data_IF_512065387705
#
_entry.id   IF_512065387705
#
_cell.length_a   1.000
_cell.length_b   1.000
_cell.length_c   1.000
_cell.angle_alpha   90.00
_cell.angle_beta   90.00
_cell.angle_gamma   90.00
#
_symmetry.space_group_name_H-M   'P 1'
#
loop_
_entity.id
_entity.type
_entity.pdbx_description
1 polymer ?
#
# COMPACT_ATOMS: atom_id res chain seq x y z
N UNK A 1 -11.16 -19.98 -51.82
CA UNK A 1 -12.16 -18.71 -51.31
C UNK A 1 -11.03 -17.74 -50.92
N UNK A 2 -10.69 -16.64 -51.08
CA UNK A 2 -9.55 -15.30 -50.73
C UNK A 2 -10.62 -14.52 -49.43
N UNK A 3 -9.87 -14.79 -48.10
CA UNK A 3 -10.55 -14.53 -47.14
C UNK A 3 -10.46 -12.88 -47.09
N UNK A 4 -11.65 -11.99 -47.51
CA UNK A 4 -11.73 -10.61 -47.56
C UNK A 4 -11.21 -10.07 -45.82
N UNK A 5 -10.03 -9.65 -45.81
CA UNK A 5 -9.27 -8.67 -44.67
C UNK A 5 -10.04 -7.92 -44.13
N UNK A 6 -11.02 -8.20 -43.11
CA UNK A 6 -11.84 -7.05 -42.46
C UNK A 6 -10.70 -5.69 -42.57
N UNK A 7 -10.72 -4.35 -42.94
CA UNK A 7 -10.02 -3.01 -42.94
C UNK A 7 -10.80 -2.75 -41.35
N UNK A 8 -9.92 -2.71 -40.37
CA UNK A 8 -9.64 -2.49 -38.96
C UNK A 8 -10.61 -1.05 -39.34
N UNK A 9 -11.77 -1.01 -38.87
CA UNK A 9 -12.64 0.27 -38.41
C UNK A 9 -11.50 1.05 -37.79
N UNK A 10 -11.14 2.36 -38.19
CA UNK A 10 -10.22 3.35 -37.12
C UNK A 10 -11.55 4.01 -36.57
N UNK A 11 -11.75 3.46 -35.54
CA UNK A 11 -12.14 4.49 -34.22
C UNK A 11 -11.22 5.63 -33.95
N UNK A 12 -11.93 6.60 -33.93
CA UNK A 12 -11.55 8.18 -33.47
C UNK A 12 -10.76 7.59 -32.06
N UNK A 13 -9.36 8.55 -32.18
CA UNK A 13 -8.19 8.60 -31.14
C UNK A 13 -9.43 8.94 -30.08
N UNK A 14 -9.98 8.26 -29.01
CA UNK A 14 -10.43 9.74 -27.64
C UNK A 14 -9.36 9.65 -26.92
N UNK A 15 -9.18 11.34 -26.68
CA UNK A 15 -8.00 11.45 -25.02
C UNK A 15 -9.03 11.68 -24.06
N UNK A 16 -7.98 11.15 -22.85
CA UNK A 16 -8.62 11.26 -21.40
C UNK A 16 -7.76 12.04 -20.81
N UNK A 17 -7.72 13.31 -20.94
CA UNK A 17 -6.99 14.27 -20.11
C UNK A 17 -7.04 14.33 -18.41
N UNK A 18 -6.02 14.46 -17.96
CA UNK A 18 -6.25 14.39 -15.88
C UNK A 18 -7.01 15.57 -15.77
N UNK A 19 -8.26 15.78 -16.06
CA UNK A 19 -9.03 16.67 -15.79
C UNK A 19 -10.66 16.38 -15.30
N UNK A 20 -11.24 16.28 -14.65
CA UNK A 20 -12.11 15.53 -13.79
C UNK A 20 -13.34 16.11 -14.25
N UNK A 21 -13.43 17.22 -14.67
CA UNK A 21 -14.70 18.13 -15.64
C UNK A 21 -14.53 17.09 -16.53
N UNK A 22 -13.23 17.42 -17.24
CA UNK A 22 -13.90 16.61 -18.87
C UNK A 22 -13.96 15.24 -19.19
N UNK A 23 -13.92 14.67 -17.66
CA UNK A 23 -13.76 13.04 -17.65
C UNK A 23 -15.39 13.00 -17.14
N UNK A 24 -15.78 13.87 -16.52
CA UNK A 24 -17.44 14.00 -16.87
C UNK A 24 -17.63 14.15 -15.19
N UNK A 25 -16.42 14.07 -14.29
CA UNK A 25 -16.57 13.75 -12.55
C UNK A 25 -15.79 15.16 -11.90
N UNK A 26 -16.47 14.87 -10.72
CA UNK A 26 -16.28 15.93 -10.42
C UNK A 26 -16.39 15.32 -8.24
N UNK A 27 -15.56 15.86 -7.57
CA UNK A 27 -15.80 15.91 -5.85
C UNK A 27 -16.76 16.34 -5.11
N UNK A 28 -17.71 15.90 -4.73
CA UNK A 28 -18.89 16.41 -3.84
C UNK A 28 -18.65 17.10 -2.69
N UNK A 29 -19.38 18.23 -1.65
CA UNK A 29 -19.26 18.54 -0.84
C UNK A 29 -18.79 17.22 0.77
N UNK A 30 -19.25 15.99 0.31
CA UNK A 30 -18.87 14.93 1.29
C UNK A 30 -17.60 14.19 0.36
N UNK A 31 -16.65 15.02 0.30
CA UNK A 31 -15.69 14.18 -0.81
C UNK A 31 -15.42 13.31 -1.36
N UNK A 32 -17.17 12.89 -2.14
CA UNK A 32 -16.75 11.57 -2.74
C UNK A 32 -16.94 12.05 -4.34
N UNK A 33 -16.16 11.03 -5.35
CA UNK A 33 -16.41 10.70 -6.65
C UNK A 33 -17.47 10.98 -7.07
N UNK A 34 -18.45 11.74 -7.72
CA UNK A 34 -19.65 11.38 -8.32
C UNK A 34 -19.58 12.03 -10.00
N UNK A 35 -20.67 11.60 -10.71
CA UNK A 35 -20.54 12.01 -12.19
C UNK A 35 -21.39 13.22 -12.61
N UNK A 36 -20.94 14.20 -13.28
CA UNK A 36 -21.71 15.50 -13.40
C UNK A 36 -23.01 15.10 -13.81
N UNK A 37 -23.41 14.28 -14.93
CA UNK A 37 -24.93 13.71 -15.08
C UNK A 37 -25.94 13.20 -14.38
N UNK A 38 -25.00 12.47 -13.39
CA UNK A 38 -25.63 11.59 -12.58
C UNK A 38 -24.92 11.92 -11.08
N UNK A 39 -25.38 13.14 -10.55
CA UNK A 39 -24.69 13.25 -9.26
C UNK A 39 -24.89 12.08 -8.10
N UNK A 40 -25.76 11.26 -8.40
CA UNK A 40 -25.51 10.19 -7.26
C UNK A 40 -25.18 8.61 -7.53
N UNK A 41 -24.61 8.83 -9.04
CA UNK A 41 -23.82 7.63 -9.36
C UNK A 41 -21.78 7.94 -8.90
N UNK A 42 -21.35 6.90 -8.59
CA UNK A 42 -20.00 6.98 -8.21
C UNK A 42 -19.48 6.92 -9.44
N UNK A 43 -18.15 6.39 -9.46
CA UNK A 43 -16.59 6.07 -10.88
C UNK A 43 -17.27 5.12 -11.34
N UNK A 44 -18.00 5.08 -12.91
CA UNK A 44 -18.04 4.32 -13.22
C UNK A 44 -16.91 3.28 -14.16
N UNK A 45 -16.22 2.25 -14.04
CA UNK A 45 -15.14 1.66 -14.98
C UNK A 45 -15.35 1.57 -16.08
N UNK A 46 -16.23 0.47 -16.37
CA UNK A 46 -16.80 0.06 -17.17
C UNK A 46 -17.64 1.14 -18.23
N UNK A 47 -17.18 2.47 -18.22
CA UNK A 47 -17.99 3.64 -18.93
C UNK A 47 -17.74 2.95 -20.93
N UNK A 48 -17.10 2.57 -21.22
CA UNK A 48 -16.97 2.42 -22.52
C UNK A 48 -17.55 0.64 -23.01
N UNK A 49 -17.93 0.18 -21.58
CA UNK A 49 -18.45 -1.37 -21.99
C UNK A 49 -17.54 -2.23 -21.22
N UNK A 50 -17.76 -3.89 -21.28
CA UNK A 50 -16.91 -4.93 -20.92
C UNK A 50 -16.80 -5.19 -22.51
N UNK A 51 -15.15 -5.74 -22.04
CA UNK A 51 -14.60 -6.69 -23.21
C UNK A 51 -15.34 -8.34 -23.25
N UNK A 52 -16.10 -8.54 -22.48
CA UNK A 52 -16.73 -10.05 -22.57
C UNK A 52 -18.12 -10.16 -23.05
N UNK A 53 -19.04 -9.21 -22.96
CA UNK A 53 -20.33 -8.45 -23.18
C UNK A 53 -20.79 -9.31 -25.16
N UNK A 54 -21.53 -10.33 -24.98
CA UNK A 54 -22.57 -10.23 -25.91
C UNK A 54 -23.38 -9.36 -25.27
N UNK A 55 -23.46 -7.97 -26.04
CA UNK A 55 -24.12 -6.91 -25.53
C UNK A 55 -25.30 -7.07 -26.48
N UNK A 56 -26.44 -7.70 -26.38
CA UNK A 56 -27.60 -7.40 -27.07
C UNK A 56 -28.14 -6.14 -27.56
N UNK A 57 -28.10 -5.71 -28.64
CA UNK A 57 -28.80 -4.17 -28.78
C UNK A 57 -28.21 -3.26 -29.12
N UNK A 58 -26.94 -2.15 -28.34
CA UNK A 58 -26.01 -1.82 -28.70
C UNK A 58 -25.20 -1.49 -30.47
N UNK A 59 -25.35 -1.09 -30.99
CA UNK A 59 -24.23 -0.81 -32.14
C UNK A 59 -22.63 -0.06 -31.46
N UNK A 60 -22.21 -1.03 -31.19
CA UNK A 60 -20.92 -0.83 -30.15
C UNK A 60 -19.72 -0.34 -31.73
N UNK A 61 -18.92 0.84 -31.56
CA UNK A 61 -18.20 0.73 -32.43
C UNK A 61 -16.87 0.46 -32.37
N UNK A 62 -16.01 0.36 -31.38
CA UNK A 62 -14.94 -0.45 -31.08
C UNK A 62 -14.99 -1.64 -30.49
N UNK A 63 -14.17 -2.35 -31.28
CA UNK A 63 -14.23 -4.08 -30.64
C UNK A 63 -13.54 -4.16 -29.17
N UNK A 64 -13.73 -5.59 -28.37
CA UNK A 64 -13.80 -5.68 -27.12
C UNK A 64 -12.41 -5.24 -26.61
N UNK A 65 -11.21 -5.11 -26.80
CA UNK A 65 -10.23 -4.89 -26.52
C UNK A 65 -9.95 -3.46 -26.40
N UNK A 66 -10.13 -2.72 -27.37
CA UNK A 66 -10.00 -1.21 -27.72
C UNK A 66 -10.71 -0.69 -26.51
N UNK A 67 -12.26 -1.42 -26.03
CA UNK A 67 -13.09 -0.69 -25.00
C UNK A 67 -12.17 -1.14 -23.77
N UNK A 68 -11.16 -2.48 -23.61
CA UNK A 68 -11.32 -2.08 -22.27
C UNK A 68 -10.03 -1.41 -21.92
N UNK A 69 -9.23 -1.21 -23.05
CA UNK A 69 -8.19 0.13 -23.32
C UNK A 69 -8.64 1.33 -22.73
N UNK A 70 -9.14 1.97 -23.28
CA UNK A 70 -9.85 3.22 -23.15
C UNK A 70 -10.79 2.91 -21.94
N UNK A 71 -11.10 2.36 -21.05
CA UNK A 71 -11.67 2.43 -19.80
C UNK A 71 -10.36 2.29 -18.98
N UNK A 72 -9.38 1.51 -19.25
CA UNK A 72 -8.17 1.74 -18.67
C UNK A 72 -7.10 3.21 -18.56
N UNK A 73 -7.20 3.42 -19.75
CA UNK A 73 -7.20 4.67 -19.99
C UNK A 73 -7.87 6.22 -19.05
N UNK A 74 -8.62 5.82 -19.37
CA UNK A 74 -9.87 7.02 -18.68
C UNK A 74 -9.67 6.94 -16.98
N UNK A 75 -9.92 5.51 -16.46
CA UNK A 75 -9.51 5.36 -15.05
C UNK A 75 -8.18 5.54 -14.45
N UNK A 76 -6.79 5.73 -15.76
CA UNK A 76 -5.51 6.24 -15.18
C UNK A 76 -5.77 7.92 -15.32
N UNK A 77 -6.37 8.32 -15.85
CA UNK A 77 -6.76 9.93 -16.05
C UNK A 77 -7.36 10.45 -15.00
N UNK A 78 -8.64 10.06 -14.44
CA UNK A 78 -8.91 9.66 -12.99
C UNK A 78 -7.81 9.64 -11.91
N UNK A 79 -6.84 8.32 -11.66
CA UNK A 79 -6.38 8.42 -10.47
C UNK A 79 -5.30 9.57 -10.62
N UNK A 80 -5.09 9.96 -11.71
CA UNK A 80 -4.00 10.98 -11.75
C UNK A 80 -4.79 12.41 -11.05
N UNK A 81 -5.96 12.71 -11.14
CA UNK A 81 -6.57 13.60 -10.86
C UNK A 81 -6.65 14.01 -9.07
N UNK A 82 -6.82 11.98 -8.85
CA UNK A 82 -7.05 11.62 -7.22
C UNK A 82 -5.38 12.06 -6.71
N UNK A 83 -4.30 11.61 -7.21
CA UNK A 83 -3.27 11.39 -6.74
C UNK A 83 -2.56 13.05 -6.73
N UNK A 84 -2.87 14.11 -7.33
CA UNK A 84 -2.55 15.73 -7.77
C UNK A 84 -3.35 15.53 -6.16
N UNK A 85 -4.99 15.92 -5.67
CA UNK A 85 -5.66 16.30 -4.88
C UNK A 85 -5.06 15.56 -3.42
N UNK A 86 -4.51 14.48 -4.02
CA UNK A 86 -4.00 13.90 -2.32
C UNK A 86 -2.62 14.66 -2.09
N UNK A 87 -1.69 14.48 -2.79
CA UNK A 87 -0.51 15.67 -2.73
C UNK A 87 -0.86 17.01 -2.45
N UNK A 88 -1.76 18.34 -2.88
CA UNK A 88 -2.00 19.16 -2.25
C UNK A 88 -2.57 18.66 -0.56
N UNK A 89 -3.43 17.89 -0.77
CA UNK A 89 -3.67 17.80 1.02
C UNK A 89 -2.77 17.22 1.96
N UNK A 90 -2.00 16.30 1.22
CA UNK A 90 -0.58 16.16 2.32
C UNK A 90 0.55 17.25 2.68
N UNK A 91 0.20 18.24 1.72
CA UNK A 91 1.98 19.21 1.56
C UNK A 91 1.20 20.47 2.20
N UNK A 92 -0.61 20.68 2.37
CA UNK A 92 -1.07 21.49 3.07
C UNK A 92 -0.99 20.94 4.47
N UNK A 93 -0.41 19.95 5.03
CA UNK A 93 -0.73 19.56 6.42
C UNK A 93 0.74 19.99 6.71
N UNK A 94 1.81 20.20 6.05
CA UNK A 94 3.16 20.43 5.86
C UNK A 94 4.06 19.03 6.10
N UNK A 95 3.57 18.04 5.14
CA UNK A 95 4.44 17.31 4.41
C UNK A 95 5.21 18.09 3.32
N UNK A 96 5.91 17.68 2.92
CA UNK A 96 7.25 17.79 1.84
C UNK A 96 7.74 16.46 1.22
N UNK A 97 7.96 17.17 -0.21
CA UNK A 97 8.77 16.23 -1.04
C UNK A 97 10.09 15.92 -0.71
N UNK A 98 10.57 15.00 -1.04
CA UNK A 98 12.11 14.68 -1.10
C UNK A 98 12.44 13.85 -1.99
N UNK A 99 13.10 14.49 -2.70
CA UNK A 99 13.18 13.67 -4.29
C UNK A 99 14.27 12.53 -4.19
N UNK A 100 14.49 11.43 -4.64
CA UNK A 100 14.87 10.16 -4.27
C UNK A 100 15.57 9.97 -5.40
N UNK A 101 16.96 9.74 -5.82
CA UNK A 101 18.10 9.52 -5.20
C UNK A 101 18.30 10.95 -5.15
N UNK A 102 18.75 11.35 -3.65
CA UNK A 102 19.49 12.76 -3.19
C UNK A 102 20.20 13.32 -4.24
N UNK A 103 20.30 14.77 -4.66
CA UNK A 103 21.50 14.80 -5.85
C UNK A 103 20.79 14.88 -7.04
N UNK A 104 19.52 14.05 -7.13
CA UNK A 104 18.70 13.87 -8.87
C UNK A 104 18.35 15.90 -9.18
N UNK A 105 18.42 15.73 -9.96
CA UNK A 105 17.85 16.73 -11.33
C UNK A 105 16.06 16.31 -11.76
N UNK A 106 15.00 17.53 -11.77
CA UNK A 106 13.95 17.25 -12.84
C UNK A 106 14.31 16.33 -13.87
N UNK A 107 15.83 16.61 -14.73
CA UNK A 107 16.17 15.69 -15.80
C UNK A 107 16.53 14.20 -15.90
N UNK A 108 16.68 13.99 -14.62
CA UNK A 108 17.52 12.41 -14.05
C UNK A 108 16.53 11.77 -13.58
N UNK A 109 15.96 10.30 -13.59
CA UNK A 109 15.62 9.39 -12.95
C UNK A 109 15.75 9.56 -11.70
N UNK A 110 14.32 10.05 -11.34
CA UNK A 110 13.89 10.33 -9.49
C UNK A 110 12.73 10.10 -9.38
N UNK A 111 12.05 10.05 -8.16
CA UNK A 111 11.06 9.87 -7.10
C UNK A 111 10.60 10.76 -6.27
N UNK A 112 9.77 10.67 -5.55
CA UNK A 112 9.52 11.60 -4.24
C UNK A 112 8.92 10.33 -3.33
N UNK A 113 10.08 11.08 -2.37
CA UNK A 113 8.83 10.18 -0.68
C UNK A 113 8.27 11.57 -0.13
N UNK A 114 7.69 11.07 0.51
CA UNK A 114 6.95 12.57 1.74
C UNK A 114 8.03 12.45 3.49
N UNK A 115 8.12 14.15 3.37
CA UNK A 115 9.10 14.20 4.97
C UNK A 115 8.03 15.01 5.92
N UNK A 116 8.13 15.36 7.20
CA UNK A 116 7.79 16.21 7.88
C UNK A 116 8.53 16.70 8.07
N UNK A 117 8.72 18.16 8.81
CA UNK A 117 9.61 19.66 8.43
C UNK A 117 10.25 18.80 10.19
N UNK A 118 10.15 18.19 10.96
CA UNK A 118 10.53 18.02 12.09
C UNK A 118 11.25 16.95 12.63
N UNK A 119 11.26 15.91 11.20
CA UNK A 119 12.19 14.51 11.11
C UNK A 119 13.64 14.75 11.77
N UNK A 120 14.08 16.10 11.61
CA UNK A 120 15.37 15.84 12.20
C UNK A 120 15.90 16.45 14.08
N UNK A 121 14.59 16.39 14.61
CA UNK A 121 14.59 16.76 16.18
C UNK A 121 13.54 16.40 16.30
N UNK A 122 12.58 15.11 16.32
CA UNK A 122 11.66 14.24 16.70
C UNK A 122 12.24 13.57 18.06
N UNK A 123 11.03 13.24 18.27
CA UNK A 123 10.70 11.84 19.37
C UNK A 123 10.18 10.31 19.18
N UNK A 124 9.39 10.72 17.98
CA UNK A 124 8.61 9.77 17.78
C UNK A 124 8.39 10.06 15.99
N UNK A 125 8.33 8.63 15.61
CA UNK A 125 8.46 8.85 13.89
C UNK A 125 7.74 7.79 13.53
N UNK A 126 6.74 8.28 12.74
CA UNK A 126 5.65 7.10 11.81
C UNK A 126 5.85 7.25 10.56
N UNK A 127 6.60 6.00 10.08
CA UNK A 127 6.84 5.87 9.29
C UNK A 127 5.52 4.46 8.25
N UNK A 128 4.70 5.44 7.08
CA UNK A 128 4.07 5.08 5.93
C UNK A 128 4.33 4.46 5.42
N UNK A 129 3.72 3.29 4.22
CA UNK A 129 4.24 2.56 3.22
C UNK A 129 3.38 1.82 2.46
N UNK A 130 2.88 2.87 1.63
CA UNK A 130 1.60 1.73 0.49
C UNK A 130 2.38 0.24 0.52
N UNK A 131 1.84 -0.16 -0.38
CA UNK A 131 1.89 -1.37 -1.17
C UNK A 131 2.57 -1.37 -2.36
N UNK A 132 3.94 -2.10 -2.41
CA UNK A 132 4.72 -1.56 -3.48
C UNK A 132 3.96 -2.44 -5.17
N UNK A 133 2.35 -3.15 -5.16
CA UNK A 133 1.90 -3.17 -6.23
C UNK A 133 0.78 -2.27 -6.34
N UNK A 134 1.13 -1.34 -7.31
CA UNK A 134 -0.13 0.00 -7.65
C UNK A 134 -0.67 1.10 -6.98
N UNK A 135 -0.32 1.26 -5.82
CA UNK A 135 -0.55 1.86 -4.76
C UNK A 135 0.38 3.15 -5.01
N UNK A 136 0.40 4.36 -5.10
CA UNK A 136 0.94 5.53 -5.18
C UNK A 136 1.17 6.19 -4.32
N UNK A 137 2.21 7.34 -4.13
CA UNK A 137 2.74 8.03 -2.59
C UNK A 137 1.38 8.32 -2.21
N UNK A 138 1.41 8.28 -0.71
CA UNK A 138 0.52 8.79 0.12
C UNK A 138 -1.57 8.39 0.00
N UNK A 139 -1.13 6.93 -0.91
CA UNK A 139 -2.42 6.63 -1.51
C UNK A 139 -2.30 5.16 -0.85
N UNK A 140 -3.43 4.78 0.21
CA UNK A 140 -3.59 3.33 0.85
C UNK A 140 -4.62 2.82 -0.43
N UNK A 141 -5.81 3.13 -0.87
CA UNK A 141 -6.13 2.64 -2.18
C UNK A 141 -6.88 3.56 -3.39
N UNK A 142 -6.95 2.93 -4.35
CA UNK A 142 -7.68 3.83 -5.30
C UNK A 142 -9.08 3.57 -5.35
N UNK A 143 -9.46 2.00 -4.84
CA UNK A 143 -10.58 1.77 -4.69
C UNK A 143 -11.26 2.54 -4.17
N UNK A 144 -10.93 2.63 -2.33
CA UNK A 144 -11.59 3.40 -1.86
C UNK A 144 -11.55 4.46 -1.75
N UNK A 145 -10.97 5.49 -2.32
CA UNK A 145 -11.38 6.94 -2.88
C UNK A 145 -12.28 6.94 -3.08
N UNK A 146 -12.16 6.12 -4.89
CA UNK A 146 -13.51 6.38 -5.85
C UNK A 146 -14.76 5.84 -5.15
N UNK A 147 -14.56 4.89 -4.37
CA UNK A 147 -16.30 4.11 -3.85
C UNK A 147 -16.63 5.17 -2.45
N UNK A 148 -15.61 5.77 -1.67
CA UNK A 148 -15.52 6.05 -0.20
C UNK A 148 -15.48 8.22 -0.21
N UNK A 149 -14.21 8.50 0.09
CA UNK A 149 -13.91 9.62 -0.18
C UNK A 149 -12.10 9.79 -0.30
N UNK A 150 -11.52 10.85 -0.58
CA UNK A 150 -10.34 11.21 -0.55
C UNK A 150 -9.35 11.00 0.62
N UNK A 151 -9.82 11.38 1.56
CA UNK A 151 -9.45 11.04 3.14
C UNK A 151 -9.67 9.67 3.75
N UNK A 152 -10.49 9.17 3.36
CA UNK A 152 -10.71 7.72 3.39
C UNK A 152 -9.60 6.58 2.67
N UNK A 153 -9.31 6.66 1.48
CA UNK A 153 -8.62 5.87 0.70
C UNK A 153 -7.19 6.38 0.89
N UNK A 154 -7.19 7.54 1.12
CA UNK A 154 -5.51 8.22 1.43
C UNK A 154 -4.62 7.59 2.62
N UNK A 155 -3.69 8.54 2.40
CA UNK A 155 -2.81 8.47 4.17
C UNK A 155 -3.08 10.07 4.67
N UNK A 156 -4.03 10.71 4.12
CA UNK A 156 -4.03 12.47 4.57
C UNK A 156 -4.68 12.33 6.00
N UNK A 157 -5.26 11.48 7.01
CA UNK A 157 -6.28 10.99 8.04
C UNK A 157 -4.84 10.43 8.98
N UNK A 158 -4.21 9.75 8.44
CA UNK A 158 -2.79 8.89 8.79
C UNK A 158 -2.20 9.90 9.95
N UNK A 159 -1.40 11.07 8.52
CA UNK A 159 -0.83 12.14 8.78
C UNK A 159 -1.73 13.16 9.99
N UNK A 160 -2.92 13.38 9.90
CA UNK A 160 -3.84 14.07 11.11
C UNK A 160 -3.61 13.79 12.13
N UNK A 161 -4.06 12.37 12.39
CA UNK A 161 -3.69 11.58 13.85
C UNK A 161 -1.81 11.31 13.97
N UNK A 162 -0.82 11.51 13.26
CA UNK A 162 0.34 11.60 13.49
C UNK A 162 0.68 12.76 14.27
N UNK A 163 0.50 14.16 13.54
CA UNK A 163 0.34 15.15 14.25
C UNK A 163 -0.21 15.26 15.59
N UNK A 164 -1.24 15.11 15.42
CA UNK A 164 -2.28 15.32 16.80
C UNK A 164 -1.18 14.89 17.87
N UNK A 165 -0.98 13.38 17.83
CA UNK A 165 -0.03 12.83 18.76
C UNK A 165 1.70 12.54 18.47
N UNK A 166 2.25 13.96 17.87
CA UNK A 166 3.52 14.77 18.45
C UNK A 166 4.77 13.68 17.31
N UNK A 167 3.89 12.94 16.26
CA UNK A 167 5.17 12.30 15.33
C UNK A 167 5.10 13.18 14.76
N UNK A 168 6.72 12.81 13.87
CA UNK A 168 7.01 13.10 12.63
C UNK A 168 6.74 11.80 11.68
N UNK A 169 6.55 12.40 10.48
CA UNK A 169 5.96 10.95 9.37
C UNK A 169 6.77 11.07 8.13
N UNK A 170 7.29 10.04 7.90
CA UNK A 170 7.53 9.53 6.40
C UNK A 170 6.95 9.21 5.80
N UNK A 171 6.79 9.06 4.55
CA UNK A 171 5.43 8.78 3.54
C UNK A 171 6.87 7.66 2.72
N UNK A 172 7.06 6.13 2.63
CA UNK A 172 7.70 5.83 1.31
C UNK A 172 6.61 5.71 -0.08
N UNK A 173 7.63 5.50 -1.15
CA UNK A 173 7.22 5.50 -2.59
C UNK A 173 7.94 3.84 -2.97
N UNK A 174 7.32 2.69 -2.47
CA UNK A 174 7.79 1.59 -3.06
C UNK A 174 7.40 1.15 -4.32
N UNK A 175 6.49 1.78 -4.74
CA UNK A 175 5.54 1.32 -6.19
C UNK A 175 5.66 2.15 -7.28
N UNK A 176 5.94 3.50 -7.65
CA UNK A 176 6.66 4.14 -8.46
C UNK A 176 8.11 3.98 -9.04
N UNK A 177 8.48 2.85 -8.90
CA UNK A 177 9.98 2.35 -9.55
C UNK A 177 9.94 2.71 -11.22
N UNK A 178 9.36 2.85 -11.77
CA UNK A 178 9.18 2.59 -13.31
C UNK A 178 9.47 4.05 -13.38
N UNK A 179 10.69 5.05 -13.92
CA UNK A 179 10.80 6.18 -14.48
C UNK A 179 10.50 5.80 -16.32
N UNK A 180 9.86 7.27 -16.42
CA UNK A 180 9.24 7.80 -17.38
C UNK A 180 10.27 8.58 -18.24
N UNK A 181 10.80 8.38 -19.16
CA UNK A 181 11.74 9.62 -20.06
C UNK A 181 11.00 10.37 -20.63
N UNK A 182 9.61 9.96 -21.68
CA UNK A 182 9.02 11.38 -21.96
C UNK A 182 8.42 12.08 -20.73
N UNK A 183 7.90 11.93 -19.91
CA UNK A 183 7.49 12.72 -19.30
C UNK A 183 7.99 13.15 -17.68
N UNK A 184 9.01 12.39 -17.87
CA UNK A 184 10.45 12.67 -16.43
C UNK A 184 9.45 12.62 -15.54
N UNK A 185 8.79 11.24 -15.14
CA UNK A 185 8.41 11.18 -13.93
C UNK A 185 8.16 9.57 -13.37
N UNK A 186 8.52 9.50 -12.32
CA UNK A 186 8.18 8.32 -11.74
C UNK A 186 6.87 7.78 -11.86
N UNK A 187 6.23 6.28 -12.05
CA UNK A 187 5.14 5.97 -12.16
C UNK A 187 5.03 4.53 -11.54
N UNK A 188 3.68 4.00 -11.46
CA UNK A 188 3.81 2.38 -11.40
C UNK A 188 3.44 1.79 -12.47
N UNK A 189 4.05 0.49 -12.49
CA UNK A 189 3.90 -0.59 -13.84
C UNK A 189 2.43 -0.25 -14.06
N UNK A 190 1.38 -0.66 -13.29
CA UNK A 190 0.33 -0.29 -13.48
C UNK A 190 -0.24 1.57 -14.63
N UNK A 191 0.52 2.21 -13.85
CA UNK A 191 0.50 3.76 -14.59
C UNK A 191 1.24 3.58 -15.95
N UNK A 192 1.83 3.09 -15.91
CA UNK A 192 3.24 2.45 -17.46
C UNK A 192 2.31 1.93 -18.27
N UNK A 193 1.40 0.58 -17.78
CA UNK A 193 0.40 -0.17 -18.52
C UNK A 193 -0.57 0.82 -19.32
N UNK A 194 -1.14 1.76 -18.76
CA UNK A 194 -2.28 2.51 -18.77
C UNK A 194 -1.83 3.22 -19.77
N UNK A 195 -0.86 3.81 -20.14
CA UNK A 195 -0.47 5.22 -20.96
C UNK A 195 -0.49 4.56 -22.39
N UNK A 196 -0.95 5.87 -23.19
CA UNK A 196 -0.77 5.47 -24.55
C UNK A 196 0.27 5.46 -25.35
N UNK A 197 0.98 4.84 -25.82
CA UNK A 197 2.62 4.39 -26.17
C UNK A 197 2.37 3.55 -26.83
N UNK A 198 3.57 3.31 -27.96
CA UNK A 198 4.29 2.61 -29.05
C UNK A 198 4.31 1.05 -28.68
N UNK A 199 5.06 0.98 -27.34
CA UNK A 199 5.74 -0.31 -26.93
C UNK A 199 5.35 -0.44 -25.04
N UNK A 200 5.20 -1.39 -24.56
CA UNK A 200 4.21 -1.71 -23.49
C UNK A 200 5.75 -2.10 -22.47
N UNK A 201 7.03 -2.61 -23.34
CA UNK A 201 8.14 -3.00 -23.08
C UNK A 201 8.91 -2.08 -22.49
N UNK A 202 9.51 -2.18 -21.25
CA UNK A 202 10.04 -1.56 -20.38
C UNK A 202 11.29 -1.72 -20.85
N UNK A 203 12.39 -0.42 -21.17
CA UNK A 203 13.49 -0.62 -21.34
C UNK A 203 14.22 -0.89 -19.63
N UNK A 204 15.40 -1.81 -19.10
CA UNK A 204 15.95 -2.50 -18.09
C UNK A 204 17.05 -1.18 -17.77
N UNK A 205 17.47 0.06 -18.34
CA UNK A 205 18.18 0.60 -17.74
C UNK A 205 17.62 1.92 -18.39
N UNK A 206 16.90 2.62 -19.10
CA UNK A 206 16.11 3.61 -19.40
C UNK A 206 14.76 4.02 -18.30
N UNK A 207 13.92 2.99 -18.14
CA UNK A 207 12.90 3.02 -17.26
C UNK A 207 12.98 2.72 -15.68
N UNK A 208 14.63 3.52 -14.98
CA UNK A 208 14.77 2.74 -13.87
C UNK A 208 15.09 3.91 -13.48
N UNK A 209 14.84 3.90 -11.48
CA UNK A 209 15.56 4.74 -10.84
C UNK A 209 16.77 4.37 -10.16
N UNK A 210 18.23 4.99 -10.28
CA UNK A 210 19.28 3.97 -9.46
C UNK A 210 18.79 4.33 -8.32
N UNK A 211 19.24 3.15 -7.47
CA UNK A 211 19.03 3.16 -6.02
C UNK A 211 17.04 2.77 -5.63
N UNK A 212 16.80 2.58 -6.09
CA UNK A 212 15.00 2.91 -5.90
C UNK A 212 14.37 1.52 -7.21
N UNK A 213 15.39 0.80 -7.71
CA UNK A 213 14.71 0.05 -8.72
C UNK A 213 14.10 -0.88 -8.05
N UNK A 214 13.76 -1.50 -7.23
CA UNK A 214 12.94 -2.63 -6.16
C UNK A 214 12.29 -2.01 -5.38
N UNK A 215 11.43 -2.23 -4.64
CA UNK A 215 10.58 -1.80 -3.18
C UNK A 215 11.77 -2.03 -1.72
N UNK A 216 12.62 -3.41 -2.06
CA UNK A 216 13.93 -3.41 -0.60
C UNK A 216 14.61 -2.46 -1.55
N UNK A 217 15.03 -2.03 -2.27
CA UNK A 217 16.73 -1.19 -2.33
C UNK A 217 16.08 0.28 -2.10
N UNK A 218 14.83 0.43 -2.32
CA UNK A 218 13.84 1.38 -1.94
C UNK A 218 13.81 1.77 -0.44
N UNK A 219 13.21 0.62 0.04
CA UNK A 219 13.36 0.87 1.89
C UNK A 219 15.32 0.99 2.18
N UNK A 220 16.00 0.22 2.02
CA UNK A 220 17.49 0.06 2.08
C UNK A 220 17.71 1.48 1.87
N UNK A 221 17.45 2.28 0.91
CA UNK A 221 17.63 3.60 0.56
C UNK A 221 17.02 4.88 1.87
N UNK A 222 15.73 4.38 1.51
CA UNK A 222 15.40 5.18 3.08
C UNK A 222 15.54 5.27 4.35
N UNK A 223 15.96 3.58 4.87
CA UNK A 223 16.52 3.86 6.50
C UNK A 223 17.96 4.17 6.32
N UNK A 224 19.13 3.94 5.28
CA UNK A 224 20.22 4.21 5.28
C UNK A 224 20.93 6.10 5.10
N UNK A 225 19.93 6.47 3.82
CA UNK A 225 20.50 7.59 3.47
C UNK A 225 19.69 8.73 4.16
N UNK A 226 18.36 8.32 4.31
CA UNK A 226 17.19 9.08 5.18
C UNK A 226 16.89 8.78 6.40
N UNK A 227 16.71 7.97 6.70
CA UNK A 227 16.46 7.81 8.26
C UNK A 227 17.18 7.82 9.28
N UNK A 228 18.74 7.51 8.78
CA UNK A 228 20.18 7.15 9.34
C UNK A 228 21.14 8.38 9.68
N UNK A 229 20.30 9.56 9.09
CA UNK A 229 21.21 10.71 8.62
C UNK A 229 20.67 11.84 9.05
N UNK A 230 19.26 11.70 9.61
CA UNK A 230 18.25 12.50 9.45
C UNK A 230 17.89 12.92 10.91
N UNK A 231 17.21 11.08 11.59
CA UNK A 231 16.22 11.23 12.31
C UNK A 231 17.39 11.03 13.70
N UNK A 232 16.84 11.72 14.89
CA UNK A 232 17.23 11.80 15.74
C UNK A 232 17.95 9.70 15.97
N UNK A 233 18.85 9.85 17.25
CA UNK A 233 19.36 8.37 17.87
C UNK A 233 18.49 7.74 18.81
N UNK A 234 17.85 8.50 19.23
CA UNK A 234 16.86 8.29 20.11
C UNK A 234 15.34 8.45 19.95
N UNK A 235 15.12 8.11 18.46
CA UNK A 235 13.50 8.70 18.34
C UNK A 235 13.01 6.93 18.53
N UNK A 236 11.77 7.05 18.72
CA UNK A 236 10.99 5.71 18.46
C UNK A 236 10.01 5.65 17.81
N UNK A 237 9.94 4.69 16.63
CA UNK A 237 9.98 4.09 15.25
C UNK A 237 8.75 3.41 15.11
N UNK A 238 7.79 3.97 15.32
CA UNK A 238 6.44 3.54 14.44
C UNK A 238 6.25 3.09 13.03
N UNK A 239 5.58 1.90 12.68
CA UNK A 239 5.12 1.53 10.83
C UNK A 239 4.17 0.93 10.81
N UNK A 240 3.62 1.30 9.58
CA UNK A 240 2.24 0.82 9.05
C UNK A 240 2.78 0.86 8.03
N UNK A 241 3.32 -0.67 7.57
CA UNK A 241 2.92 -0.94 6.12
C UNK A 241 2.49 -1.90 5.43
N UNK A 242 1.82 -1.83 4.29
CA UNK A 242 1.22 -3.05 3.21
C UNK A 242 2.05 -4.01 2.58
N UNK A 243 1.61 -5.30 2.31
CA UNK A 243 2.36 -5.83 1.38
C UNK A 243 3.38 -6.15 1.25
N UNK A 244 4.27 -6.27 0.07
CA UNK A 244 5.22 -6.74 0.02
C UNK A 244 6.39 -5.41 0.51
N UNK A 245 6.03 -4.49 0.88
CA UNK A 245 6.90 -3.58 1.30
C UNK A 245 6.85 -3.99 2.81
N UNK A 246 5.68 -4.43 3.36
CA UNK A 246 6.09 -4.43 4.72
C UNK A 246 7.15 -6.15 4.92
N UNK A 247 7.13 -6.75 3.82
CA UNK A 247 8.02 -8.05 4.04
C UNK A 247 10.01 -6.84 3.21
N UNK A 248 9.59 -6.12 2.40
CA UNK A 248 11.18 -5.64 2.47
C UNK A 248 11.37 -5.27 3.44
N UNK A 249 10.71 -4.40 4.28
CA UNK A 249 11.29 -3.65 5.87
C UNK A 249 11.63 -4.86 6.45
N UNK A 250 10.70 -6.23 6.54
CA UNK A 250 11.40 -7.13 7.63
C UNK A 250 12.77 -7.79 6.91
N UNK A 251 12.45 -7.86 5.86
CA UNK A 251 14.19 -8.38 5.58
C UNK A 251 15.51 -7.57 5.78
N UNK A 252 15.12 -6.48 5.45
CA UNK A 252 16.23 -4.79 6.00
C UNK A 252 16.45 -4.99 7.55
N UNK A 253 15.45 -4.96 8.18
CA UNK A 253 15.76 -5.01 9.91
C UNK A 253 16.27 -6.24 10.01
N UNK A 254 15.68 -7.81 9.44
CA UNK A 254 16.38 -8.91 9.77
C UNK A 254 18.08 -8.85 9.34
N UNK A 255 18.43 -8.07 8.23
CA UNK A 255 19.60 -7.81 8.15
C UNK A 255 20.09 -7.03 8.85
N UNK A 256 20.17 -6.26 9.20
CA UNK A 256 20.39 -4.54 10.21
C UNK A 256 20.07 -4.83 11.23
N UNK A 257 19.28 -5.37 12.39
CA UNK A 257 18.99 -5.25 13.32
C UNK A 257 19.56 -4.53 14.33
N UNK A 258 20.84 -5.34 14.98
CA UNK A 258 22.14 -4.57 15.77
C UNK A 258 22.29 -2.93 15.46
N UNK A 259 21.81 -2.48 14.38
CA UNK A 259 21.66 -0.69 14.26
C UNK A 259 20.32 -0.02 14.77
N UNK A 260 19.47 -0.86 14.48
CA UNK A 260 18.02 -0.02 14.50
C UNK A 260 16.86 -0.97 15.63
N UNK A 261 17.97 -1.94 16.30
CA UNK A 261 16.56 -2.09 17.17
C UNK A 261 15.99 -1.30 18.48
N UNK A 262 17.40 -0.58 18.81
CA UNK A 262 17.57 0.88 20.04
C UNK A 262 16.09 1.67 19.73
N UNK A 263 15.80 1.67 18.42
CA UNK A 263 15.19 3.06 17.32
C UNK A 263 13.54 2.28 17.28
N UNK A 264 13.12 1.29 16.73
CA UNK A 264 12.27 0.29 16.79
C UNK A 264 11.30 0.11 18.05
N UNK A 265 9.86 0.63 17.56
CA UNK A 265 9.18 0.73 18.62
C UNK A 265 8.18 -0.59 18.48
N UNK A 266 7.32 -0.13 17.30
CA UNK A 266 5.61 -1.10 17.12
C UNK A 266 5.67 -0.86 15.57
N UNK A 267 4.82 -2.05 15.01
CA UNK A 267 4.98 -2.34 13.76
C UNK A 267 3.39 -2.89 13.52
N UNK A 268 2.31 -2.49 13.16
CA UNK A 268 1.61 -2.92 12.14
C UNK A 268 0.94 -2.99 10.77
N UNK A 269 1.04 -4.06 9.83
CA UNK A 269 1.26 -4.55 8.91
C UNK A 269 -0.11 -4.91 8.18
N UNK A 270 -0.20 -4.72 7.37
CA UNK A 270 -1.58 -5.13 6.13
C UNK A 270 -1.48 -5.85 4.81
N UNK A 271 -2.23 -7.33 5.47
CA UNK A 271 -1.73 -8.37 4.20
C UNK A 271 -0.18 -8.60 3.68
N UNK A 272 0.73 -8.70 5.04
CA UNK A 272 2.52 -8.83 5.03
C UNK A 272 2.61 -10.41 3.50
N UNK A 273 3.39 -10.12 3.10
CA UNK A 273 4.28 -11.50 2.62
C UNK A 273 5.15 -12.06 3.31
N UNK A 274 5.29 -11.78 4.53
CA UNK A 274 6.66 -12.48 5.46
C UNK A 274 6.27 -13.58 5.73
N UNK A 275 7.02 -14.42 6.52
CA UNK A 275 7.01 -15.51 6.74
C UNK A 275 8.46 -15.67 7.96
N UNK A 276 7.73 -16.12 9.41
CA UNK A 276 8.97 -16.41 10.54
C UNK A 276 10.20 -16.79 10.03
N UNK A 277 10.00 -17.98 9.19
CA UNK A 277 10.80 -18.62 8.98
C UNK A 277 12.23 -18.10 8.54
N UNK A 278 12.03 -16.64 7.46
CA UNK A 278 12.66 -16.30 6.87
C UNK A 278 13.25 -15.18 7.76
N UNK A 279 12.59 -14.87 8.96
CA UNK A 279 13.48 -13.69 9.78
C UNK A 279 14.79 -14.79 10.32
N UNK A 280 15.91 -14.18 10.72
CA UNK A 280 17.33 -15.46 11.00
C UNK A 280 17.64 -14.71 12.07
N UNK A 281 17.43 -13.36 12.55
CA UNK A 281 17.66 -12.81 13.69
C UNK A 281 16.49 -12.98 14.70
N UNK A 282 17.48 -13.82 16.02
CA UNK A 282 16.49 -14.37 16.92
C UNK A 282 15.87 -12.90 17.78
N UNK A 283 16.93 -11.87 17.99
CA UNK A 283 15.90 -11.01 18.77
C UNK A 283 15.07 -9.90 17.78
N UNK A 284 14.80 -9.87 16.82
CA UNK A 284 13.82 -9.45 15.62
C UNK A 284 12.62 -10.21 15.64
N UNK A 285 12.82 -11.81 15.35
CA UNK A 285 11.62 -12.47 16.07
C UNK A 285 10.72 -12.49 17.35
N UNK A 286 11.96 -12.18 18.44
CA UNK A 286 10.75 -11.33 19.70
C UNK A 286 10.36 -10.32 19.55
N UNK A 287 10.88 -9.51 19.10
CA UNK A 287 10.59 -8.09 18.55
C UNK A 287 8.99 -8.35 17.83
N UNK A 288 8.88 -9.41 16.76
CA UNK A 288 7.79 -9.68 15.86
C UNK A 288 6.40 -10.13 17.03
N UNK A 289 6.72 -10.96 17.63
CA UNK A 289 5.89 -11.51 18.78
C UNK A 289 5.36 -10.87 19.37
N UNK A 290 6.31 -9.89 20.06
CA UNK A 290 6.12 -8.77 21.68
C UNK A 290 5.60 -7.28 20.99
N UNK A 291 5.56 -6.81 19.21
CA UNK A 291 5.72 -5.50 18.86
C UNK A 291 5.30 -5.31 17.09
N UNK A 292 4.52 -6.62 16.81
CA UNK A 292 4.42 -6.43 15.83
C UNK A 292 2.97 -7.29 14.99
N UNK A 293 1.89 -6.42 14.92
CA UNK A 293 0.59 -7.15 14.58
C UNK A 293 0.29 -6.89 12.56
N UNK A 294 -0.60 -8.31 12.37
CA UNK A 294 -0.46 -8.36 11.10
C UNK A 294 -2.21 -8.33 10.32
N UNK A 295 -2.78 -7.39 9.82
CA UNK A 295 -4.16 -7.65 9.73
C UNK A 295 -3.68 -8.06 8.11
N UNK A 296 -4.73 -9.09 8.01
CA UNK A 296 -5.42 -9.84 6.90
C UNK A 296 -6.39 -10.06 6.25
N UNK A 297 -6.87 -10.07 5.26
CA UNK A 297 -7.90 -10.88 4.63
C UNK A 297 -8.45 -11.73 5.05
N UNK A 298 -9.60 -12.22 5.79
CA UNK A 298 -10.30 -13.45 6.70
C UNK A 298 -11.63 -12.97 6.61
N UNK A 299 -12.25 -14.19 6.49
CA UNK A 299 -13.80 -13.71 6.67
C UNK A 299 -14.40 -13.63 8.25
N UNK A 300 -13.55 -13.78 9.07
CA UNK A 300 -13.76 -13.89 10.37
C UNK A 300 -13.93 -12.47 10.50
N UNK A 301 -15.11 -12.13 11.91
CA UNK A 301 -14.94 -10.79 11.91
C UNK A 301 -13.72 -9.80 12.16
N UNK A 302 -14.13 -8.53 12.24
CA UNK A 302 -13.23 -7.68 11.97
C UNK A 302 -12.47 -8.01 13.56
N UNK A 303 -11.18 -7.55 13.47
CA UNK A 303 -10.19 -7.60 15.08
C UNK A 303 -9.94 -9.01 15.54
N UNK A 304 -10.95 -9.97 14.89
CA UNK A 304 -10.86 -11.43 15.27
C UNK A 304 -9.16 -11.67 15.63
N UNK A 305 -8.70 -12.04 16.58
CA UNK A 305 -7.27 -12.94 16.84
C UNK A 305 -7.23 -14.38 16.00
N UNK A 306 -6.19 -14.57 14.86
CA UNK A 306 -6.40 -15.52 14.12
C UNK A 306 -4.68 -16.02 14.90
N UNK A 307 -4.81 -17.48 15.11
CA UNK A 307 -3.82 -17.83 15.31
C UNK A 307 -3.38 -18.27 13.78
N UNK A 308 -2.00 -17.87 13.36
CA UNK A 308 -1.03 -18.00 12.10
C UNK A 308 0.00 -17.66 12.83
N UNK A 309 0.85 -18.94 13.15
CA UNK A 309 2.34 -19.34 13.38
C UNK A 309 3.54 -18.62 12.55
N UNK A 310 2.99 -18.52 10.80
CA UNK A 310 3.62 -19.02 9.50
C UNK A 310 3.95 -17.22 9.94
N UNK A 311 3.47 -16.48 10.67
CA UNK A 311 3.73 -14.72 10.41
C UNK A 311 4.68 -14.57 11.67
N UNK A 312 4.67 -15.32 12.57
CA UNK A 312 5.53 -15.10 13.88
C UNK A 312 5.40 -13.32 15.02
N UNK A 313 4.09 -13.48 14.55
CA UNK A 313 3.53 -11.99 14.99
C UNK A 313 1.88 -12.25 15.44
N UNK A 314 1.78 -11.47 16.25
CA UNK A 314 0.01 -11.66 16.05
C UNK A 314 -0.90 -10.94 15.13
N UNK A 315 -2.01 -12.22 15.04
CA UNK A 315 -2.26 -11.98 13.57
C UNK A 315 -3.83 -11.71 13.09
N UNK A 316 -4.53 -10.82 12.73
CA UNK A 316 -6.17 -10.66 13.07
C UNK A 316 -6.81 -10.12 11.63
N UNK A 317 -7.77 -10.92 11.87
CA UNK A 317 -8.75 -10.75 10.17
C UNK A 317 -9.29 -9.20 10.39
N UNK A 318 -9.40 -8.84 9.29
CA UNK A 318 -9.77 -7.67 8.79
C UNK A 318 -11.24 -7.82 8.71
N UNK A 319 -11.95 -8.99 8.52
CA UNK A 319 -13.04 -8.86 7.41
C UNK A 319 -13.53 -8.35 6.22
N UNK A 320 -12.19 -7.98 5.60
CA UNK A 320 -12.73 -6.71 4.32
C UNK A 320 -12.00 -8.12 3.01
N UNK A 321 -12.59 -7.17 1.94
CA UNK A 321 -12.50 -8.36 0.69
C UNK A 321 -10.85 -8.30 -0.31
N UNK A 322 -10.49 -6.98 0.48
CA UNK A 322 -9.34 -6.42 -0.16
C UNK A 322 -7.96 -6.07 0.19
N UNK A 323 -7.00 -6.94 0.40
CA UNK A 323 -5.59 -6.29 0.97
C UNK A 323 -5.60 -4.34 1.07
N UNK A 324 -5.97 -3.89 -0.36
CA UNK A 324 -6.10 -2.12 -0.36
C UNK A 324 -6.80 -1.77 0.45
N UNK A 325 -7.89 -2.16 1.24
CA UNK A 325 -9.09 -1.62 2.38
C UNK A 325 -8.67 -2.30 3.65
N UNK A 326 -7.73 -2.80 3.88
CA UNK A 326 -7.45 -3.23 5.47
C UNK A 326 -7.09 -1.86 5.99
N UNK A 327 -6.16 -0.72 5.76
CA UNK A 327 -5.85 0.31 7.05
C UNK A 327 -6.91 1.02 6.73
N UNK A 328 -7.51 1.25 5.68
CA UNK A 328 -8.84 2.16 5.39
C UNK A 328 -10.02 1.86 6.53
N UNK A 329 -10.39 0.18 6.32
CA UNK A 329 -11.80 0.22 7.17
C UNK A 329 -11.19 -0.38 8.22
N UNK A 330 -9.69 -0.90 9.27
CA UNK A 330 -9.29 -0.64 10.00
C UNK A 330 -8.64 0.28 10.74
N UNK A 331 -8.44 1.30 10.36
CA UNK A 331 -7.93 2.70 10.80
C UNK A 331 -8.02 2.85 12.33
N UNK A 332 -8.97 2.60 13.01
CA UNK A 332 -9.49 2.46 13.86
C UNK A 332 -8.49 1.59 15.05
N UNK A 333 -8.59 0.29 14.49
CA UNK A 333 -7.69 -0.79 15.28
C UNK A 333 -6.57 -0.36 15.51
N UNK A 334 -5.71 -0.27 14.07
CA UNK A 334 -4.61 -0.16 13.95
C UNK A 334 -3.87 1.41 14.87
N UNK A 335 -4.66 2.28 14.90
CA UNK A 335 -4.46 3.34 15.51
C UNK A 335 -4.40 3.18 17.01
N UNK A 336 -5.11 2.21 17.13
CA UNK A 336 -5.88 1.95 19.01
C UNK A 336 -4.45 0.86 18.94
N UNK A 337 -3.83 0.08 18.45
CA UNK A 337 -2.88 -0.97 18.62
C UNK A 337 -1.38 -0.29 18.70
N UNK A 338 -1.46 1.24 18.03
CA UNK A 338 -0.03 1.72 18.28
C UNK A 338 -0.10 2.63 19.57
N UNK A 339 -1.28 3.04 19.85
CA UNK A 339 -1.59 3.83 21.21
C UNK A 339 -1.16 2.66 22.28
N UNK A 340 -1.96 1.61 22.12
CA UNK A 340 -1.77 0.75 23.58
C UNK A 340 -0.05 -0.12 23.54
N UNK A 341 0.17 -0.16 22.42
CA UNK A 341 1.61 -0.58 22.61
C UNK A 341 2.42 0.74 22.77
N UNK A 342 2.27 2.02 23.08
CA UNK A 342 2.96 2.79 23.82
C UNK A 342 2.70 3.32 25.24
N UNK A 343 1.29 2.40 25.52
CA UNK A 343 1.13 2.72 26.97
C UNK A 343 1.78 1.36 28.05
N UNK A 344 1.22 0.10 27.47
CA UNK A 344 1.59 -1.25 27.71
C UNK A 344 2.49 -2.13 27.05
N UNK A 345 3.82 -1.74 26.75
CA UNK A 345 4.29 -2.08 25.71
C UNK A 345 4.45 -3.96 25.69
N UNK A 346 4.51 -4.24 26.87
CA UNK A 346 4.93 -6.01 27.06
C UNK A 346 3.49 -6.45 26.45
N UNK A 347 2.59 -6.06 26.58
CA UNK A 347 0.85 -6.88 26.69
C UNK A 347 0.72 -6.63 25.80
N UNK A 348 1.08 -5.87 25.09
CA UNK A 348 0.12 -5.02 23.52
C UNK A 348 -0.41 -6.09 22.68
N UNK A 349 0.35 -6.86 22.92
CA UNK A 349 0.00 -8.54 22.05
C UNK A 349 -0.46 -9.56 22.64
N UNK A 350 -1.51 -10.42 22.18
CA UNK A 350 -1.90 -11.72 22.82
C UNK A 350 -0.44 -11.90 22.69
N UNK A 351 -0.62 -13.98 23.33
CA UNK A 351 0.83 -14.37 23.37
C UNK A 351 0.57 -15.45 22.02
N UNK A 352 1.21 -15.84 21.21
CA UNK A 352 1.65 -15.74 20.22
C UNK A 352 2.27 -17.02 20.43
N UNK A 353 1.61 -18.41 20.12
CA UNK A 353 2.88 -19.49 20.15
C UNK A 353 3.69 -19.83 19.06
N UNK A 354 4.97 -20.08 19.73
CA UNK A 354 6.20 -20.59 18.78
C UNK A 354 6.12 -21.96 18.05
N UNK A 355 6.52 -21.95 16.57
CA UNK A 355 6.66 -23.18 16.50
C UNK A 355 8.02 -23.36 16.71
N UNK A 356 8.33 -24.34 17.72
CA UNK A 356 10.16 -24.78 17.99
C UNK A 356 9.85 -25.92 17.29
N UNK A 357 10.97 -25.85 15.65
CA UNK A 357 11.01 -26.73 15.18
C UNK A 357 10.71 -25.82 13.60
N UNK A 358 10.67 -27.68 12.46
CA UNK A 358 10.39 -27.46 11.34
C UNK A 358 9.08 -26.69 10.88
N UNK A 359 8.49 -25.82 10.33
CA UNK A 359 7.14 -25.61 9.96
C UNK A 359 6.14 -26.71 9.73
N UNK A 360 5.52 -27.29 10.75
CA UNK A 360 4.36 -28.37 11.04
C UNK A 360 4.30 -28.32 9.10
N UNK A 361 3.31 -29.54 8.66
CA UNK A 361 3.18 -29.33 7.34
C UNK A 361 1.31 -29.08 7.83
N UNK A 362 0.72 -28.97 6.72
CA UNK A 362 -0.78 -28.32 6.77
C UNK A 362 -1.73 -29.36 7.68
N UNK A 363 -1.34 -30.72 7.47
CA UNK A 363 -2.01 -31.57 8.02
C UNK A 363 -1.93 -31.55 9.53
N UNK A 364 -0.37 -31.60 10.00
CA UNK A 364 0.18 -31.89 11.13
C UNK A 364 -0.48 -30.39 12.20
N UNK A 365 -0.42 -29.44 11.55
CA UNK A 365 -1.02 -28.06 11.84
C UNK A 365 -2.59 -28.31 12.14
N UNK A 366 -3.51 -28.18 11.44
CA UNK A 366 -4.97 -29.12 11.49
C UNK A 366 -5.18 -30.03 12.98
N UNK A 367 -4.31 -30.68 12.89
CA UNK A 367 -4.84 -31.73 13.99
C UNK A 367 -4.39 -30.79 15.39
N UNK A 368 -3.53 -30.33 15.49
CA UNK A 368 -2.94 -28.99 16.86
C UNK A 368 -3.99 -28.22 16.93
N UNK A 369 -4.88 -27.81 16.10
CA UNK A 369 -5.29 -26.64 15.65
C UNK A 369 -6.98 -27.37 16.56
N UNK A 370 -7.18 -28.78 16.29
CA UNK A 370 -8.16 -29.37 16.64
C UNK A 370 -7.91 -29.92 17.76
N UNK A 371 -7.12 -30.45 18.06
CA UNK A 371 -6.40 -30.48 19.65
C UNK A 371 -6.70 -29.41 20.47
N UNK A 372 -6.36 -28.33 20.03
CA UNK A 372 -6.73 -27.27 21.12
C UNK A 372 -8.37 -26.21 20.87
N UNK A 373 -8.55 -26.32 19.93
CA UNK A 373 -10.23 -26.06 20.65
C UNK A 373 -10.85 -26.93 21.29
N UNK A 374 -10.36 -28.73 21.39
CA UNK A 374 -10.77 -29.64 21.88
C UNK A 374 -10.81 -29.40 23.60
N UNK A 375 -9.62 -28.89 23.89
CA UNK A 375 -9.05 -28.50 25.41
C UNK A 375 -9.44 -27.23 25.71
N UNK A 376 -9.65 -25.72 24.56
CA UNK A 376 -10.35 -24.84 24.95
C UNK A 376 -11.90 -25.62 25.43
N UNK A 377 -12.26 -26.18 25.16
CA UNK A 377 -14.03 -26.69 25.99
C UNK A 377 -13.66 -27.68 27.34
N UNK A 378 -12.51 -27.90 27.52
CA UNK A 378 -12.51 -28.79 28.64
C UNK A 378 -11.48 -27.94 29.94
N UNK A 379 -12.19 -26.81 30.59
CA UNK A 379 -12.16 -26.36 31.92
C UNK A 379 -10.53 -26.16 32.12
N UNK A 380 -10.17 -24.91 32.83
CA UNK A 380 -9.67 -24.15 33.53
C UNK A 380 -7.95 -24.88 33.95
N UNK A 381 -7.34 -23.94 33.95
CA UNK A 381 -5.73 -23.80 34.66
C UNK A 381 -5.17 -24.74 35.97
N UNK A 382 -4.49 -25.39 35.52
CA UNK A 382 -3.66 -25.38 36.48
C UNK A 382 -1.54 -24.67 36.30
N UNK A 383 -1.43 -23.63 36.83
CA UNK A 383 -0.18 -22.94 36.94
C UNK A 383 1.40 -23.50 35.63
#
# INVERSE_FOLDING_TARGET
>A
MYRRKVKPVKVKEVEFPADLEKLGLFFNENDQLRQIDKPDEGFEYYFHGKSNGYVYGRKQTAPPRERERMNERRREAVDECIRRIVMDRLEQRGMKRLTLPLGATPEEPHLDILVSDNLDTCKKLLILTPDSYGSNLGIWGMRQIQQGSINFGSMVSTVDFAFKNGYSVVILNPAETVWDPETRRAMTHLSWKAKDKKTAILDPIKNTIPCNETPEEHVEYVFNRILKDRAPKDVEIDVIACGFTAYAITKFLNENWDEWSDQMFVMAFSESSHAIASITCEDLRKFFMLRVRNYVVHSDPKGEFLLDPRYGCATFSTGTKHAQAIVPECHDLIIEYLRDAHIDPDNCNPDVPIIVGDAPDRDEWIEQMEKREAMGKAGTWDM
#
